data_IF_802847105042
#
_entry.id   IF_802847105042
#
_cell.length_a   1.000
_cell.length_b   1.000
_cell.length_c   1.000
_cell.angle_alpha   90.00
_cell.angle_beta   90.00
_cell.angle_gamma   90.00
#
_symmetry.space_group_name_H-M   'P 1'
#
loop_
_entity.id
_entity.type
_entity.pdbx_description
1 polymer ?
#
# COMPACT_ATOMS: atom_id res chain seq x y z
N UNK A 1 -22.92 -2.69 1.44
CA UNK A 1 -21.19 -2.74 1.52
C UNK A 1 -20.10 -1.94 2.10
N UNK A 2 -19.58 -2.24 2.80
CA UNK A 2 -18.70 -1.79 3.63
C UNK A 2 -18.00 -0.54 3.64
N UNK A 3 -17.86 0.44 4.30
CA UNK A 3 -17.06 1.61 4.64
C UNK A 3 -15.48 1.27 4.54
N UNK A 4 -15.46 -0.04 5.26
CA UNK A 4 -13.97 -0.24 6.06
C UNK A 4 -13.33 -0.67 4.71
N UNK A 5 -13.80 -1.36 3.28
CA UNK A 5 -13.01 -1.56 2.40
C UNK A 5 -12.57 -0.85 1.55
N UNK A 6 -13.56 0.64 0.86
CA UNK A 6 -13.20 1.80 0.38
C UNK A 6 -12.59 3.17 1.45
N UNK A 7 -12.33 2.36 2.97
CA UNK A 7 -10.86 2.76 3.54
C UNK A 7 -9.30 2.25 3.31
N UNK A 8 -9.27 0.56 3.05
CA UNK A 8 -8.59 0.69 3.11
C UNK A 8 -8.10 0.17 1.65
N UNK A 9 -8.83 0.24 0.52
CA UNK A 9 -8.32 0.55 -0.61
C UNK A 9 -7.87 2.31 -1.52
N UNK A 10 -8.57 2.94 -0.35
CA UNK A 10 -8.10 4.34 0.24
C UNK A 10 -6.39 4.56 0.27
N UNK A 11 -6.47 3.87 1.47
CA UNK A 11 -4.79 3.63 2.30
C UNK A 11 -3.81 2.69 0.68
N UNK A 12 -4.23 1.92 0.34
CA UNK A 12 -3.36 1.23 -0.42
C UNK A 12 -2.89 2.37 -1.89
N UNK A 13 -3.60 2.66 -2.40
CA UNK A 13 -3.61 4.05 -3.33
C UNK A 13 -2.87 4.92 -2.92
N UNK A 14 -2.77 5.45 -1.73
CA UNK A 14 -2.47 6.38 -1.32
C UNK A 14 -0.61 6.22 -1.15
N UNK A 15 -0.71 5.10 -0.31
CA UNK A 15 1.01 4.38 0.04
C UNK A 15 1.37 3.95 -1.23
N UNK A 16 0.77 3.50 -2.59
CA UNK A 16 1.33 3.77 -3.59
C UNK A 16 1.64 4.58 -4.34
N UNK A 17 0.90 5.91 -4.63
CA UNK A 17 1.35 7.12 -5.30
C UNK A 17 2.73 7.53 -4.21
N UNK A 18 2.82 7.46 -2.70
CA UNK A 18 3.83 7.89 -1.93
C UNK A 18 5.00 7.12 -2.39
N UNK A 19 5.14 5.84 -2.55
CA UNK A 19 5.94 5.31 -2.92
C UNK A 19 6.81 5.55 -4.46
N UNK A 20 6.24 5.80 -5.35
CA UNK A 20 6.14 5.84 -6.55
C UNK A 20 6.91 7.11 -6.50
N UNK A 21 6.13 8.12 -5.79
CA UNK A 21 7.10 9.58 -5.84
C UNK A 21 8.75 9.80 -5.10
N UNK A 22 8.56 8.90 -4.03
CA UNK A 22 9.89 8.88 -3.02
C UNK A 22 10.67 7.89 -4.64
N UNK A 23 10.27 6.87 -4.84
CA UNK A 23 11.49 6.13 -5.71
C UNK A 23 11.68 6.99 -6.80
N UNK A 24 11.10 8.38 -7.52
CA UNK A 24 11.42 8.52 -8.50
C UNK A 24 12.49 9.67 -7.80
N UNK A 25 12.31 10.33 -6.70
CA UNK A 25 12.99 11.01 -6.17
C UNK A 25 14.12 10.93 -5.42
N UNK A 26 14.27 9.62 -4.71
CA UNK A 26 15.37 8.67 -4.48
C UNK A 26 16.28 7.39 -4.71
N UNK A 27 15.05 7.11 -5.93
CA UNK A 27 15.69 5.17 -6.55
C UNK A 27 15.23 4.36 -5.20
N UNK A 28 14.52 3.11 -5.74
CA UNK A 28 13.64 1.67 -5.51
C UNK A 28 14.86 1.52 -4.31
N UNK A 29 15.89 1.55 -3.58
CA UNK A 29 16.65 1.55 -2.81
C UNK A 29 16.99 2.34 -1.86
N UNK A 30 16.38 3.65 -1.63
CA UNK A 30 15.91 4.53 -0.41
C UNK A 30 15.40 3.94 0.75
N UNK A 31 15.65 3.66 2.08
CA UNK A 31 15.02 3.14 3.10
C UNK A 31 13.58 3.88 3.28
N UNK A 32 13.68 5.12 2.64
CA UNK A 32 12.14 5.22 2.77
C UNK A 32 10.95 4.76 1.93
N UNK A 33 11.53 4.67 0.08
CA UNK A 33 10.88 3.63 -0.51
C UNK A 33 10.54 2.33 -0.36
N UNK A 34 11.77 1.59 0.55
CA UNK A 34 11.73 -0.22 1.30
C UNK A 34 10.50 0.31 2.36
N UNK A 35 10.70 1.05 3.01
CA UNK A 35 9.50 1.09 3.96
C UNK A 35 8.36 1.37 3.68
N UNK A 36 8.18 2.29 2.64
CA UNK A 36 6.76 2.61 2.10
C UNK A 36 6.49 1.35 0.86
N UNK A 37 7.16 0.62 0.52
CA UNK A 37 7.05 -0.55 -0.17
C UNK A 37 6.30 -2.28 1.14
N UNK A 38 7.11 -2.38 2.17
CA UNK A 38 6.73 -3.21 2.90
C UNK A 38 5.31 -2.50 3.43
N UNK A 39 5.21 -0.95 3.76
CA UNK A 39 3.87 -0.70 4.39
C UNK A 39 2.57 -1.06 3.25
N UNK A 40 3.15 -0.65 2.09
CA UNK A 40 2.11 -1.26 0.86
C UNK A 40 1.61 -2.68 0.74
N UNK A 41 2.62 -3.80 0.83
CA UNK A 41 2.86 -5.63 0.96
C UNK A 41 1.93 -5.41 2.04
N UNK A 42 2.20 -4.94 2.82
CA UNK A 42 1.19 -4.87 4.90
C UNK A 42 -0.16 -4.95 3.93
N UNK A 43 -0.60 -3.91 3.69
CA UNK A 43 -1.64 -3.21 3.16
C UNK A 43 -2.67 -4.12 2.34
N UNK A 44 -2.03 -4.53 1.50
CA UNK A 44 -2.49 -5.49 -0.02
C UNK A 44 -2.90 -7.35 0.74
N UNK A 45 -1.75 -7.80 1.55
CA UNK A 45 -2.03 -8.94 2.68
C UNK A 45 -3.02 -8.59 3.77
N UNK A 46 -3.74 -7.75 3.97
CA UNK A 46 -4.75 -7.12 4.74
C UNK A 46 -6.20 -7.48 3.77
N UNK A 47 -6.06 -7.02 2.87
CA UNK A 47 -6.87 -6.94 1.42
C UNK A 47 -7.16 -8.41 0.84
N UNK A 48 -6.21 -9.23 0.41
CA UNK A 48 -6.28 -10.18 0.23
C UNK A 48 -6.68 -11.31 1.38
N UNK A 49 -6.63 -11.10 2.86
CA UNK A 49 -6.84 -11.87 3.73
C UNK A 49 -8.85 -11.39 3.86
N UNK A 50 -8.65 -10.31 3.79
CA UNK A 50 -10.53 -9.96 3.43
C UNK A 50 -11.35 -10.20 2.22
N UNK A 51 -10.70 -10.45 1.09
CA UNK A 51 -11.67 -11.17 -0.26
C UNK A 51 -11.18 -12.72 0.18
N UNK A 52 -10.04 -13.31 0.50
CA UNK A 52 -10.05 -14.68 0.55
C UNK A 52 -11.25 -15.35 1.85
N UNK A 53 -11.88 -14.60 2.51
CA UNK A 53 -12.84 -15.02 2.97
C UNK A 53 -14.34 -15.13 2.65
N UNK A 54 -14.06 -15.41 1.43
CA UNK A 54 -15.57 -15.50 0.68
C UNK A 54 -15.67 -17.03 -0.98
#
# INVERSE_FOLDING_TARGET
MGIGMNTLLSKIEKTRLEMIHLAHLYGYSNPNVVQCSQKLDSLLNIYDKKNEKY
#
